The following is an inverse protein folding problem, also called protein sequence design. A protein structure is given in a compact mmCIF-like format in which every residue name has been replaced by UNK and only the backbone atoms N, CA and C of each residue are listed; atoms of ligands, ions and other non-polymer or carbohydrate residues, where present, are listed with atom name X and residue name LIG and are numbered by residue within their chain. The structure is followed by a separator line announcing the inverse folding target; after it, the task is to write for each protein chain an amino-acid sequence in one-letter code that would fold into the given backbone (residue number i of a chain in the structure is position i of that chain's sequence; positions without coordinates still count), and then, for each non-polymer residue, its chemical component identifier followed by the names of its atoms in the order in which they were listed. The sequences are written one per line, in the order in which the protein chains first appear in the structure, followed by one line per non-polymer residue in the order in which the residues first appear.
data_IF_964494233581
#
_entry.id   IF_964494233581
#
_cell.length_a   1.000
_cell.length_b   1.000
_cell.length_c   1.000
_cell.angle_alpha   90.00
_cell.angle_beta   90.00
_cell.angle_gamma   90.00
#
_symmetry.space_group_name_H-M   'P 1'
#
loop_
_entity.id
_entity.type
_entity.pdbx_description
1 polymer ?
#
# COMPACT_ATOMS: atom_id res chain seq x y z
N UNK A 1 -14.22 11.29 -21.67
CA UNK A 1 -14.59 9.96 -20.30
C UNK A 1 -14.79 10.05 -19.18
N UNK A 2 -16.45 9.99 -18.65
CA UNK A 2 -16.15 10.76 -17.44
C UNK A 2 -16.11 9.63 -16.49
N UNK A 3 -15.05 10.03 -15.54
CA UNK A 3 -14.29 10.04 -14.19
C UNK A 3 -14.82 9.85 -12.98
N UNK A 4 -15.23 8.64 -12.24
CA UNK A 4 -15.37 9.28 -10.73
C UNK A 4 -14.05 8.62 -9.94
N UNK A 5 -14.16 9.76 -9.17
CA UNK A 5 -13.16 9.82 -8.17
C UNK A 5 -13.67 9.30 -6.85
N UNK A 6 -13.05 8.63 -6.64
CA UNK A 6 -14.08 7.68 -5.51
C UNK A 6 -13.26 7.83 -4.02
N UNK A 7 -13.58 8.05 -3.00
CA UNK A 7 -12.88 8.98 -1.96
C UNK A 7 -13.39 8.63 -0.41
N UNK A 8 -13.13 8.82 0.63
CA UNK A 8 -13.45 8.54 1.93
C UNK A 8 -13.77 7.37 2.35
N UNK A 9 -14.58 6.73 2.17
CA UNK A 9 -14.56 5.39 3.17
C UNK A 9 -14.90 5.12 4.67
N UNK A 10 -14.63 4.14 4.56
CA UNK A 10 -14.74 3.74 6.58
C UNK A 10 -13.55 3.35 6.92
N UNK A 11 -12.42 3.52 6.74
CA UNK A 11 -11.18 3.32 7.55
C UNK A 11 -11.12 4.33 8.05
N UNK A 12 -10.42 3.94 9.13
CA UNK A 12 -9.44 4.98 10.06
C UNK A 12 -8.34 5.72 9.29
N UNK A 13 -8.12 5.78 7.73
CA UNK A 13 -7.54 6.80 6.68
C UNK A 13 -8.53 7.24 6.20
N UNK A 14 -9.67 7.21 6.28
CA UNK A 14 -10.84 8.28 5.49
C UNK A 14 -10.02 10.15 5.32
N UNK A 15 -9.82 10.64 6.18
CA UNK A 15 -9.54 11.79 6.03
C UNK A 15 -8.06 11.78 4.77
N UNK A 16 -7.15 11.09 4.83
CA UNK A 16 -5.94 10.60 4.18
C UNK A 16 -6.26 10.58 2.78
N UNK A 17 -7.98 9.86 2.60
CA UNK A 17 -8.83 9.60 1.33
C UNK A 17 -9.28 10.69 0.19
N UNK A 18 -9.69 11.33 1.34
CA UNK A 18 -10.47 12.74 0.93
C UNK A 18 -9.38 13.68 0.63
N UNK A 19 -8.43 14.07 1.40
CA UNK A 19 -6.83 14.72 0.41
C UNK A 19 -6.68 13.89 -0.58
N UNK A 20 -6.31 12.67 -0.73
CA UNK A 20 -5.87 12.29 -2.05
C UNK A 20 -6.83 12.37 -2.82
N UNK A 21 -8.49 12.24 -2.57
CA UNK A 21 -9.01 11.95 -3.97
C UNK A 21 -9.64 14.10 -4.47
N UNK A 22 -9.12 14.66 -3.76
CA UNK A 22 -9.08 16.42 -3.91
C UNK A 22 -7.82 16.40 -4.85
N UNK A 23 -7.07 16.40 -4.33
CA UNK A 23 -5.76 15.90 -4.90
C UNK A 23 -5.55 15.33 -6.93
N UNK A 24 -6.33 14.21 -7.14
CA UNK A 24 -6.35 13.61 -7.64
C UNK A 24 -7.26 14.95 -8.84
N UNK A 25 -8.26 15.27 -8.26
CA UNK A 25 -9.51 15.65 -9.29
C UNK A 25 -8.65 17.36 -9.30
N UNK A 26 -7.91 18.09 -8.84
CA UNK A 26 -7.40 19.32 -8.77
C UNK A 26 -6.30 19.07 -10.08
N UNK A 27 -5.81 17.70 -10.30
CA UNK A 27 -4.93 17.41 -11.07
C UNK A 27 -5.35 16.61 -12.79
N UNK A 28 -6.24 16.02 -12.54
CA UNK A 28 -7.44 15.58 -13.68
C UNK A 28 -7.03 16.54 -14.78
N UNK A 29 -6.83 16.67 -16.16
CA UNK A 29 -7.27 17.00 -17.30
C UNK A 29 -8.61 17.03 -17.45
N UNK A 30 -9.40 18.34 -17.07
CA UNK A 30 -10.31 18.58 -17.26
C UNK A 30 -10.87 19.40 -18.84
N UNK A 31 -9.91 18.74 -19.39
CA UNK A 31 -10.07 19.07 -21.18
C UNK A 31 -10.68 17.88 -21.41
N UNK A 32 -10.23 16.76 -20.87
CA UNK A 32 -10.33 15.66 -21.52
C UNK A 32 -10.97 14.69 -20.97
N UNK A 33 -11.57 14.84 -19.28
CA UNK A 33 -12.03 14.03 -18.90
C UNK A 33 -13.35 14.84 -17.82
N UNK A 34 -14.59 14.57 -17.94
CA UNK A 34 -15.42 14.70 -16.97
C UNK A 34 -15.36 14.06 -15.74
N UNK A 35 -14.62 15.02 -14.36
CA UNK A 35 -14.74 14.71 -13.77
C UNK A 35 -15.88 14.49 -12.37
N UNK A 36 -16.21 13.42 -11.34
CA UNK A 36 -17.59 13.73 -10.89
C UNK A 36 -16.61 12.48 -9.76
N UNK A 37 -16.87 14.03 -8.18
CA UNK A 37 -16.41 13.38 -7.19
C UNK A 37 -17.48 12.35 -6.42
N UNK A 38 -17.05 10.98 -5.69
CA UNK A 38 -17.91 10.15 -5.87
C UNK A 38 -17.44 9.97 -4.06
N UNK A 39 -17.74 10.47 -2.70
CA UNK A 39 -17.69 10.28 -1.69
C UNK A 39 -18.38 8.91 -0.96
N UNK A 40 -17.87 8.20 -0.13
CA UNK A 40 -18.28 6.95 0.49
C UNK A 40 -17.95 7.38 1.91
N UNK A 41 -19.55 7.67 2.27
CA UNK A 41 -19.66 7.51 3.60
C UNK A 41 -19.98 6.27 4.54
N UNK A 42 -20.97 5.18 3.59
CA UNK A 42 -21.39 3.99 4.18
C UNK A 42 -20.71 2.93 2.96
N UNK A 43 -20.40 1.78 3.65
CA UNK A 43 -20.37 0.56 2.96
C UNK A 43 -21.26 0.58 1.75
N UNK A 44 -22.86 0.74 1.66
CA UNK A 44 -23.90 1.00 0.43
C UNK A 44 -23.82 1.74 -0.26
N UNK A 45 -22.83 2.87 -0.05
CA UNK A 45 -23.24 4.04 -0.87
C UNK A 45 -22.83 3.93 -2.10
N UNK A 46 -21.33 2.93 -2.35
CA UNK A 46 -20.44 2.50 -3.56
C UNK A 46 -21.52 2.30 -4.46
N UNK A 47 -22.19 0.95 -4.93
CA UNK A 47 -22.91 0.51 -5.74
C UNK A 47 -23.91 2.09 -5.97
N UNK A 48 -24.54 2.10 -4.95
CA UNK A 48 -25.99 3.19 -5.44
C UNK A 48 -25.08 4.57 -6.19
N UNK A 49 -24.01 5.18 -5.55
CA UNK A 49 -23.69 6.36 -6.07
C UNK A 49 -22.86 6.11 -7.19
N UNK A 50 -22.50 4.89 -7.37
CA UNK A 50 -21.41 5.05 -8.80
C UNK A 50 -22.52 4.63 -10.26
N UNK A 51 -23.46 3.89 -9.86
CA UNK A 51 -24.54 3.42 -10.55
C UNK A 51 -25.35 5.04 -10.95
N UNK A 52 -25.90 6.35 -10.06
CA UNK A 52 -26.54 6.89 -10.20
C UNK A 52 -25.20 8.06 -10.69
N UNK A 53 -24.43 7.99 -10.26
CA UNK A 53 -22.79 8.90 -11.08
C UNK A 53 -22.77 8.52 -12.53
N UNK A 54 -23.20 7.00 -13.32
CA UNK A 54 -22.85 6.83 -14.52
C UNK A 54 -22.02 7.42 -15.04
N UNK A 55 -20.54 6.52 -14.51
CA UNK A 55 -18.89 6.87 -14.85
C UNK A 55 -18.52 5.44 -15.66
N UNK A 56 -17.79 6.17 -16.24
CA UNK A 56 -17.12 5.54 -17.39
C UNK A 56 -15.74 4.46 -16.97
N UNK A 57 -15.08 5.26 -15.97
CA UNK A 57 -14.09 4.98 -14.98
C UNK A 57 -14.05 5.19 -13.80
N UNK A 58 -13.93 4.42 -13.08
CA UNK A 58 -12.92 4.70 -11.07
C UNK A 58 -11.91 4.89 -10.89
N UNK A 59 -11.40 6.03 -10.58
CA UNK A 59 -10.19 6.42 -10.65
C UNK A 59 -10.11 6.28 -8.60
N UNK A 60 -9.79 5.65 -8.09
CA UNK A 60 -9.67 4.33 -6.26
C UNK A 60 -8.63 5.65 -5.85
N UNK A 61 -9.31 6.73 -4.83
CA UNK A 61 -8.31 7.46 -4.01
C UNK A 61 -8.90 6.91 -2.20
N UNK A 62 -9.31 5.76 -2.20
CA UNK A 62 -9.83 4.75 -1.25
C UNK A 62 -8.49 4.45 -0.38
N UNK A 63 -8.47 4.65 0.79
CA UNK A 63 -6.93 4.08 1.81
C UNK A 63 -7.70 2.83 2.52
N UNK A 64 -6.84 2.03 3.14
CA UNK A 64 -7.19 0.77 4.49
C UNK A 64 -8.04 -0.27 4.13
N UNK A 65 -8.96 -0.69 4.94
CA UNK A 65 -9.92 -1.45 4.79
C UNK A 65 -10.79 -0.92 3.82
N UNK A 66 -11.35 -2.12 3.08
CA UNK A 66 -12.86 -1.84 2.03
C UNK A 66 -11.95 -0.98 0.94
N UNK A 67 -10.84 -0.29 0.71
CA UNK A 67 -10.34 0.44 -0.23
C UNK A 67 -9.32 -0.45 -1.00
N UNK A 68 -8.50 -1.02 -0.07
CA UNK A 68 -7.18 -1.89 -0.68
C UNK A 68 -7.77 -3.53 -0.69
N UNK A 69 -8.40 -3.61 -0.04
CA UNK A 69 -8.76 -4.94 -0.11
C UNK A 69 -9.27 -5.90 -0.93
N UNK A 70 -9.72 -5.25 -1.93
CA UNK A 70 -10.51 -6.25 -2.79
C UNK A 70 -11.96 -6.12 -3.16
N UNK A 71 -12.38 -5.36 -1.52
CA UNK A 71 -13.92 -5.23 -1.85
C UNK A 71 -14.34 -4.15 -2.60
N UNK A 72 -14.02 -3.00 -2.81
CA UNK A 72 -14.25 -1.98 -3.41
C UNK A 72 -13.90 -2.45 -5.04
N UNK A 73 -12.85 -3.29 -5.68
CA UNK A 73 -12.53 -3.66 -6.48
C UNK A 73 -13.83 -4.54 -7.25
N UNK A 74 -13.80 -5.42 -6.21
CA UNK A 74 -15.02 -6.80 -6.71
C UNK A 74 -16.36 -6.19 -6.85
N UNK A 75 -16.55 -5.06 -6.05
CA UNK A 75 -17.88 -4.43 -6.40
C UNK A 75 -17.67 -3.48 -7.49
N UNK A 76 -17.01 -3.26 -8.31
CA UNK A 76 -16.57 -2.42 -9.35
C UNK A 76 -16.40 -3.53 -10.67
N UNK A 77 -15.74 -4.91 -10.37
CA UNK A 77 -15.98 -5.64 -11.53
C UNK A 77 -17.75 -6.35 -11.25
N UNK A 78 -18.13 -6.46 -10.73
CA UNK A 78 -19.81 -6.70 -10.84
C UNK A 78 -20.63 -5.69 -11.92
N UNK A 79 -20.06 -4.33 -11.38
CA UNK A 79 -20.93 -3.48 -12.15
C UNK A 79 -20.28 -3.18 -13.63
N UNK A 80 -19.65 -3.83 -14.03
CA UNK A 80 -18.66 -3.64 -15.11
C UNK A 80 -17.88 -2.35 -15.49
N UNK A 81 -17.52 -2.11 -14.19
CA UNK A 81 -17.06 -0.40 -14.81
C UNK A 81 -15.39 -0.93 -14.27
N UNK A 82 -14.69 -0.45 -15.26
CA UNK A 82 -12.93 -0.33 -14.83
C UNK A 82 -12.56 0.88 -13.94
N UNK A 83 -11.57 0.26 -13.38
CA UNK A 83 -10.76 1.03 -12.24
C UNK A 83 -9.67 0.98 -12.00
N UNK A 84 -8.82 1.73 -11.42
CA UNK A 84 -7.48 1.90 -10.91
C UNK A 84 -6.54 0.57 -10.81
N UNK A 85 -5.41 0.56 -11.28
CA UNK A 85 -4.66 -0.37 -10.46
C UNK A 85 -4.64 -1.92 -10.16
N UNK A 86 -4.09 -2.48 -9.25
CA UNK A 86 -4.45 -3.77 -8.94
C UNK A 86 -6.15 -4.40 -8.77
N UNK A 87 -6.19 -5.89 -9.10
CA UNK A 87 -7.43 -6.17 -9.10
C UNK A 87 -7.67 -6.53 -8.01
N UNK A 88 -9.00 -7.69 -7.45
CA UNK A 88 -9.54 -8.04 -6.52
C UNK A 88 -8.33 -8.87 -5.59
N UNK A 89 -7.70 -10.05 -6.38
CA UNK A 89 -6.76 -10.78 -5.51
C UNK A 89 -5.53 -10.19 -5.13
N UNK A 90 -4.68 -9.44 -6.11
CA UNK A 90 -3.26 -8.79 -6.01
C UNK A 90 -3.79 -7.87 -4.53
N UNK A 91 -4.88 -7.15 -4.65
CA UNK A 91 -5.74 -6.01 -3.01
C UNK A 91 -5.85 -7.16 -2.39
N UNK A 92 -6.38 -7.82 -1.97
CA UNK A 92 -6.57 -9.03 -0.77
C UNK A 92 -4.98 -9.59 -0.32
N UNK A 93 -4.53 -9.88 -1.54
CA UNK A 93 -3.24 -10.63 -0.63
C UNK A 93 -2.35 -9.44 -0.05
N UNK A 94 -1.88 -8.21 -0.91
CA UNK A 94 -1.03 -6.80 -0.63
C UNK A 94 -1.79 -6.58 1.10
N UNK A 95 -3.11 -7.02 0.90
CA UNK A 95 -3.68 -6.24 2.72
C UNK A 95 -3.03 -7.15 3.68
N UNK A 96 -2.88 -8.36 3.27
CA UNK A 96 -2.92 -9.30 4.52
C UNK A 96 -1.45 -9.54 4.83
N UNK A 97 -0.90 -8.78 5.45
CA UNK A 97 0.57 -8.73 5.15
C UNK A 97 1.73 -10.46 5.67
N UNK A 98 0.49 -11.19 6.40
CA UNK A 98 0.63 -12.74 6.71
C UNK A 98 1.15 -13.42 5.44
N UNK A 99 -0.32 -13.63 4.62
CA UNK A 99 0.19 -13.86 3.61
C UNK A 99 0.76 -13.52 2.12
N UNK A 100 1.06 -12.12 2.58
CA UNK A 100 2.05 -11.61 1.57
C UNK A 100 3.73 -11.85 2.01
N UNK A 101 3.94 -12.44 2.86
CA UNK A 101 5.13 -12.49 3.28
C UNK A 101 5.62 -14.30 3.18
N UNK A 102 4.50 -14.96 3.60
CA UNK A 102 4.70 -16.48 3.37
C UNK A 102 4.14 -16.75 1.44
N UNK A 103 3.64 -15.72 0.70
CA UNK A 103 4.75 -16.18 -0.72
C UNK A 103 5.19 -15.36 -1.29
N UNK A 104 6.03 -14.23 -0.78
CA UNK A 104 7.50 -13.71 -1.02
C UNK A 104 8.52 -14.40 -0.89
N UNK A 105 8.48 -15.11 0.66
CA UNK A 105 9.35 -16.12 1.54
C UNK A 105 9.58 -17.14 0.40
N UNK A 106 8.46 -17.84 -0.64
CA UNK A 106 8.96 -19.39 -1.38
C UNK A 106 8.86 -18.90 -2.67
N UNK A 107 9.21 -17.61 -2.94
CA UNK A 107 10.12 -17.13 -4.02
C UNK A 107 11.07 -16.54 -3.57
N UNK A 108 11.74 -17.05 -2.52
CA UNK A 108 13.48 -16.42 -1.83
C UNK A 108 13.46 -14.73 -1.74
N UNK A 109 12.37 -13.91 -1.94
CA UNK A 109 12.22 -12.75 -1.33
C UNK A 109 12.43 -12.49 0.06
N UNK A 110 13.24 -11.84 0.60
CA UNK A 110 13.51 -11.88 2.01
C UNK A 110 12.36 -10.63 2.55
N UNK A 111 12.13 -11.08 4.03
CA UNK A 111 11.10 -10.46 4.74
C UNK A 111 11.34 -10.94 6.06
N UNK A 112 10.96 -9.88 6.91
CA UNK A 112 10.99 -10.22 8.21
C UNK A 112 10.01 -11.95 8.56
N UNK A 113 11.11 -12.20 9.47
CA UNK A 113 10.48 -14.06 9.59
C UNK A 113 10.02 -13.22 10.55
N UNK A 114 8.58 -13.79 11.24
CA UNK A 114 8.09 -13.63 12.27
C UNK A 114 6.60 -14.86 12.81
N UNK A 115 6.02 -14.24 14.13
CA UNK A 115 5.08 -15.01 14.50
C UNK A 115 3.10 -14.36 13.85
N UNK A 116 2.80 -15.11 13.78
CA UNK A 116 1.52 -14.34 13.64
C UNK A 116 0.51 -14.87 14.52
N UNK A 117 -0.37 -14.20 15.02
CA UNK A 117 -1.27 -14.59 16.22
C UNK A 117 -2.81 -14.30 16.00
N UNK A 118 -3.80 -15.37 16.20
CA UNK A 118 -5.28 -15.31 16.36
C UNK A 118 -5.89 -14.06 17.31
N UNK A 119 -4.94 -13.49 17.73
CA UNK A 119 -5.84 -12.53 18.82
C UNK A 119 -4.75 -13.22 20.14
N UNK A 120 -5.50 -12.89 20.85
CA UNK A 120 -5.11 -13.24 22.82
C UNK A 120 -5.02 -14.56 23.11
N UNK A 121 -5.80 -15.22 22.85
CA UNK A 121 -5.29 -17.22 22.95
C UNK A 121 -4.35 -17.19 22.69
N UNK A 122 -3.42 -16.93 21.34
CA UNK A 122 -2.30 -17.20 21.30
C UNK A 122 -1.32 -16.61 21.87
N UNK A 123 -1.55 -15.68 22.70
CA UNK A 123 -0.34 -14.86 23.51
C UNK A 123 0.32 -16.04 24.04
N UNK A 124 1.93 -15.90 23.75
CA UNK A 124 3.23 -16.59 24.39
C UNK A 124 4.20 -15.98 24.08
N UNK A 125 4.83 -14.99 25.38
CA UNK A 125 6.17 -14.55 25.42
C UNK A 125 6.90 -15.42 25.12
N UNK A 126 6.96 -16.37 25.42
CA UNK A 126 8.73 -17.42 25.38
C UNK A 126 8.64 -17.73 23.94
N UNK A 127 7.47 -17.60 23.07
CA UNK A 127 7.72 -17.74 21.44
C UNK A 127 8.65 -16.29 20.97
N UNK A 128 8.06 -15.31 21.79
CA UNK A 128 8.83 -13.72 21.33
C UNK A 128 10.09 -13.71 21.82
N UNK A 129 10.41 -14.40 23.04
CA UNK A 129 11.51 -14.28 23.59
C UNK A 129 12.79 -14.92 22.77
N UNK A 130 12.33 -16.48 22.34
CA UNK A 130 12.68 -16.79 21.36
C UNK A 130 13.36 -16.36 19.78
N UNK A 131 12.31 -15.41 19.82
CA UNK A 131 12.56 -14.69 18.19
C UNK A 131 13.55 -13.74 18.53
N UNK A 132 13.33 -13.12 19.73
CA UNK A 132 14.55 -12.19 20.26
C UNK A 132 13.97 -10.54 20.01
N UNK A 133 13.99 -9.52 21.36
CA UNK A 133 13.79 -8.75 21.14
C UNK A 133 14.90 -7.54 20.82
N UNK A 134 14.61 -6.30 20.30
CA UNK A 134 13.07 -5.96 20.51
C UNK A 134 12.63 -6.84 19.03
N UNK A 135 11.56 -6.10 19.53
CA UNK A 135 10.27 -7.18 18.00
C UNK A 135 9.44 -5.94 17.36
N UNK A 136 9.03 -5.77 16.25
CA UNK A 136 7.49 -4.95 15.96
C UNK A 136 6.68 -5.62 16.30
N UNK A 137 4.73 -5.09 17.01
CA UNK A 137 4.33 -5.70 16.55
C UNK A 137 3.08 -4.56 16.21
N UNK A 138 2.24 -5.38 15.49
CA UNK A 138 1.58 -4.83 14.38
C UNK A 138 0.47 -5.54 13.96
N UNK A 139 -0.85 -4.89 13.67
CA UNK A 139 -2.04 -5.61 13.14
C UNK A 139 -1.74 -6.52 11.55
N UNK A 140 -2.07 -7.33 11.36
CA UNK A 140 -2.09 -8.18 9.95
C UNK A 140 -2.74 -7.53 8.92
N UNK A 141 -3.85 -6.70 8.88
CA UNK A 141 -4.15 -5.62 8.31
C UNK A 141 -4.25 -4.34 8.40
N UNK A 142 -4.56 -3.66 7.24
CA UNK A 142 -4.20 -1.91 7.62
C UNK A 142 -3.21 -1.33 7.22
N UNK A 143 -2.78 -0.18 7.19
CA UNK A 143 -1.82 0.98 6.67
C UNK A 143 -1.12 2.45 7.96
N UNK A 144 -1.00 3.30 7.05
CA UNK A 144 -0.47 4.05 7.89
C UNK A 144 0.54 4.10 8.95
N UNK A 145 0.74 2.94 9.34
CA UNK A 145 1.51 2.56 10.79
C UNK A 145 0.68 2.77 11.98
N UNK A 146 -0.43 2.65 11.54
CA UNK A 146 -1.48 2.53 12.85
C UNK A 146 -1.16 1.56 13.60
N UNK A 147 -1.55 1.10 14.87
CA UNK A 147 -1.09 0.15 15.58
C UNK A 147 0.39 -0.78 15.51
N UNK A 148 1.27 -0.08 14.98
CA UNK A 148 2.69 -0.50 14.89
C UNK A 148 3.19 0.10 16.30
N UNK A 149 4.12 -1.21 17.05
CA UNK A 149 4.93 -0.63 18.04
C UNK A 149 6.30 -1.13 18.24
N UNK A 150 7.09 -0.86 18.45
CA UNK A 150 8.41 -1.49 18.44
C UNK A 150 8.45 -1.54 20.06
N UNK A 151 8.59 -2.86 20.57
CA UNK A 151 8.79 -3.42 22.05
C UNK A 151 10.03 -3.85 22.23
N UNK A 152 10.57 -3.49 23.35
CA UNK A 152 12.27 -3.33 23.46
C UNK A 152 12.43 -4.67 24.15
N UNK A 153 11.51 -5.43 24.96
CA UNK A 153 11.52 -6.04 26.29
C UNK A 153 10.02 -6.94 26.66
N UNK A 154 9.92 -7.95 26.99
CA UNK A 154 8.94 -8.33 27.82
C UNK A 154 7.68 -8.06 28.38
N UNK A 155 8.45 -6.62 28.93
CA UNK A 155 7.26 -5.69 29.79
C UNK A 155 6.34 -5.16 28.70
N UNK A 156 6.82 -4.76 27.43
CA UNK A 156 6.24 -3.92 26.96
C UNK A 156 5.24 -4.43 26.10
N UNK A 157 5.34 -6.11 25.83
CA UNK A 157 4.71 -6.81 25.10
C UNK A 157 2.98 -6.93 25.11
N UNK A 158 2.85 -7.14 26.27
CA UNK A 158 1.31 -7.38 26.55
C UNK A 158 0.43 -6.50 26.19
N UNK A 159 1.14 -5.18 26.57
CA UNK A 159 -0.02 -3.70 26.05
C UNK A 159 0.09 -3.75 24.67
N UNK A 160 1.52 -4.00 24.04
CA UNK A 160 1.30 -3.96 22.28
C UNK A 160 0.14 -4.92 22.14
N UNK A 161 0.74 -5.70 21.95
CA UNK A 161 -0.53 -7.43 21.39
C UNK A 161 -2.01 -6.72 21.83
N UNK A 162 -2.05 -6.32 23.02
CA UNK A 162 -3.72 -5.58 23.20
C UNK A 162 -4.30 -4.64 22.30
N UNK A 163 -3.02 -3.48 22.35
CA UNK A 163 -3.40 -2.57 21.07
C UNK A 163 -4.02 -3.28 19.67
N UNK A 164 -2.61 -4.13 19.27
CA UNK A 164 -3.07 -4.20 17.81
C UNK A 164 -4.18 -5.28 18.02
N UNK A 165 -4.12 -6.13 18.88
CA UNK A 165 -6.08 -6.97 19.13
C UNK A 165 -6.94 -6.17 18.75
N UNK A 166 -7.09 -4.78 19.06
CA UNK A 166 -7.68 -3.78 19.42
C UNK A 166 -8.42 -3.67 17.82
N UNK A 167 -7.37 -3.69 16.83
CA UNK A 167 -7.37 -3.03 15.91
C UNK A 167 -7.75 -4.30 14.31
N UNK A 168 -7.03 -5.11 14.80
CA UNK A 168 -7.73 -6.59 14.04
C UNK A 168 -7.34 -7.53 14.61
N UNK A 169 -8.14 -8.97 14.25
CA UNK A 169 -8.01 -10.11 14.49
C UNK A 169 -6.53 -10.61 14.59
N UNK A 170 -6.17 -10.74 13.71
CA UNK A 170 -4.48 -11.09 13.22
C UNK A 170 -3.79 -9.90 13.24
N UNK A 171 -2.94 -10.31 14.44
CA UNK A 171 -1.55 -10.18 14.46
C UNK A 171 0.02 -10.19 14.10
N UNK A 172 0.91 -9.80 13.59
CA UNK A 172 2.20 -9.92 13.05
C UNK A 172 3.20 -9.20 14.59
N UNK A 173 3.84 -10.32 14.89
CA UNK A 173 5.19 -10.10 15.56
C UNK A 173 6.49 -10.63 14.89
N UNK A 174 7.55 -9.21 14.83
CA UNK A 174 8.56 -9.36 13.74
C UNK A 174 10.21 -9.38 14.58
N UNK A 175 10.86 -9.60 14.28
CA UNK A 175 12.03 -9.28 14.53
C UNK A 175 12.75 -7.84 13.61
N UNK A 176 12.79 -6.75 15.00
CA UNK A 176 12.92 -5.62 15.05
C UNK A 176 14.38 -5.30 13.74
N UNK A 177 14.62 -5.41 12.63
CA UNK A 177 15.40 -5.01 11.22
C UNK A 177 15.86 -3.58 11.46
N UNK A 178 17.22 -3.21 11.97
CA UNK A 178 17.73 -2.26 11.54
C UNK A 178 18.44 -1.65 10.73
N UNK A 179 18.13 -0.84 9.77
CA UNK A 179 18.20 -0.49 8.56
C UNK A 179 17.80 0.71 7.82
N UNK A 180 18.47 0.76 6.66
CA UNK A 180 17.58 2.26 6.29
C UNK A 180 16.44 1.85 5.29
N UNK A 181 15.40 2.60 5.45
CA UNK A 181 14.15 2.48 5.08
C UNK A 181 13.97 3.12 3.78
N UNK A 182 13.71 2.42 2.59
CA UNK A 182 13.30 2.59 1.51
C UNK A 182 12.20 2.23 0.52
N UNK A 183 11.38 3.37 -0.19
CA UNK A 183 10.90 2.63 -0.83
C UNK A 183 10.83 2.66 -2.39
N UNK A 184 10.09 1.79 -2.83
CA UNK A 184 10.14 1.73 -4.33
C UNK A 184 9.01 1.87 -5.04
N UNK A 185 8.51 2.90 -5.87
CA UNK A 185 7.34 3.00 -6.65
C UNK A 185 7.81 2.18 -8.03
N UNK A 186 6.79 1.45 -8.20
CA UNK A 186 6.61 0.53 -9.89
C UNK A 186 5.16 1.21 -10.54
N UNK A 187 5.66 1.28 -11.39
CA UNK A 187 4.76 1.49 -13.21
C UNK A 187 4.79 0.94 -13.81
N UNK A 188 3.69 0.17 -14.12
CA UNK A 188 3.77 -1.03 -15.28
C UNK A 188 5.12 -1.93 -15.61
N UNK A 189 5.51 -2.36 -14.26
CA UNK A 189 6.80 -3.65 -13.98
C UNK A 189 7.78 -2.45 -13.79
N UNK A 190 8.05 -1.49 -14.00
CA UNK A 190 9.28 -0.68 -13.97
C UNK A 190 9.40 -0.21 -12.68
N UNK A 191 10.62 -0.31 -12.23
CA UNK A 191 11.06 0.39 -10.80
C UNK A 191 11.18 2.28 -11.49
N UNK A 192 10.42 2.77 -10.76
CA UNK A 192 10.97 4.43 -10.44
C UNK A 192 11.73 4.97 -9.50
N UNK A 193 12.35 6.26 -9.22
CA UNK A 193 13.98 6.47 -8.56
C UNK A 193 13.64 6.13 -7.00
N UNK A 194 14.21 5.38 -6.49
CA UNK A 194 13.94 5.05 -5.36
C UNK A 194 14.24 6.04 -4.42
N UNK A 195 13.06 6.04 -3.41
CA UNK A 195 12.98 7.50 -2.33
C UNK A 195 13.56 6.46 -0.96
N UNK A 196 14.84 7.01 -0.09
CA UNK A 196 15.46 6.66 1.15
C UNK A 196 14.38 7.55 1.96
N UNK A 197 13.91 7.00 3.00
CA UNK A 197 13.17 7.58 4.62
C UNK A 197 14.00 7.68 5.84
N UNK A 198 13.84 8.98 6.33
CA UNK A 198 14.49 8.79 7.49
C UNK A 198 13.92 10.12 8.65
N UNK A 199 13.65 9.03 9.47
CA UNK A 199 12.73 9.75 10.99
C UNK A 199 13.88 11.15 11.66
N UNK A 200 13.09 12.04 11.04
CA UNK A 200 13.94 13.26 11.48
C UNK A 200 14.48 13.50 13.31
N UNK A 201 13.58 13.00 14.36
CA UNK A 201 13.96 12.66 15.32
C UNK A 201 13.82 11.31 16.34
N UNK A 202 13.62 9.73 15.35
CA UNK A 202 13.51 8.78 15.81
C UNK A 202 14.42 7.55 15.03
N UNK A 203 15.12 6.71 15.84
CA UNK A 203 15.60 5.86 15.03
C UNK A 203 14.31 4.71 14.32
N UNK A 204 12.91 5.03 14.68
CA UNK A 204 12.18 4.45 13.94
C UNK A 204 10.95 5.22 13.21
N UNK A 205 10.42 5.03 12.27
CA UNK A 205 9.51 5.64 11.69
C UNK A 205 8.27 5.07 11.94
N UNK A 206 7.15 5.90 12.23
CA UNK A 206 6.06 5.62 13.23
C UNK A 206 5.06 6.35 12.57
N UNK A 207 3.55 6.80 12.32
CA UNK A 207 2.61 7.60 12.21
C UNK A 207 2.70 9.13 12.85
N UNK A 208 3.45 9.50 13.66
CA UNK A 208 3.56 10.89 13.76
C UNK A 208 4.46 11.25 12.49
N UNK A 209 5.53 10.42 12.12
CA UNK A 209 6.74 10.64 11.33
C UNK A 209 6.58 10.86 9.94
N UNK A 210 5.35 10.17 9.93
CA UNK A 210 4.82 10.21 8.05
C UNK A 210 3.74 11.20 8.03
N UNK A 211 2.98 12.04 8.99
CA UNK A 211 1.70 12.89 8.14
C UNK A 211 2.43 14.13 9.34
N UNK A 212 3.27 14.33 10.13
CA UNK A 212 3.42 15.49 10.54
C UNK A 212 4.32 16.26 9.82
N UNK A 213 4.41 17.57 9.62
CA UNK A 213 5.04 18.30 8.34
C UNK A 213 7.04 18.36 8.48
N UNK A 214 7.57 18.30 9.69
CA UNK A 214 8.85 17.75 10.06
C UNK A 214 8.94 16.43 10.25
N UNK A 215 8.57 15.78 10.19
CA UNK A 215 8.36 14.29 10.95
C UNK A 215 9.35 13.06 9.70
N UNK A 216 9.43 13.03 9.07
CA UNK A 216 10.40 12.43 7.67
C UNK A 216 11.12 13.55 6.60
N UNK A 217 12.78 13.23 6.72
CA UNK A 217 13.06 13.36 5.69
C UNK A 217 13.20 12.19 4.29
N UNK A 218 12.03 12.35 3.49
CA UNK A 218 12.29 11.55 2.30
C UNK A 218 12.96 12.29 0.99
N UNK A 219 13.69 11.66 0.43
CA UNK A 219 14.91 12.15 -0.48
C UNK A 219 15.18 10.86 -1.43
N UNK A 220 14.89 11.03 -2.90
CA UNK A 220 15.72 10.11 -3.91
C UNK A 220 17.50 9.92 -3.19
N UNK A 221 17.38 8.54 -3.68
CA UNK A 221 18.97 8.27 -3.15
C UNK A 221 19.56 7.74 -4.12
N UNK A 222 20.89 7.42 -4.33
CA UNK A 222 21.45 6.04 -5.27
C UNK A 222 22.03 5.39 -4.57
N UNK A 223 21.88 3.99 -4.40
CA UNK A 223 22.27 2.86 -4.22
C UNK A 223 23.92 2.61 -5.40
N UNK A 224 24.90 1.72 -4.63
CA UNK A 224 25.81 1.19 -5.32
C UNK A 224 24.85 0.56 -6.11
N UNK A 225 25.51 0.18 -7.48
CA UNK A 225 24.93 -0.80 -8.87
C UNK A 225 24.47 -2.32 -8.09
N UNK A 226 25.34 -2.88 -7.55
CA UNK A 226 24.56 -4.09 -7.15
C UNK A 226 23.74 -4.03 -6.42
N UNK A 227 24.02 -2.95 -5.20
CA UNK A 227 22.70 -2.97 -3.99
C UNK A 227 21.40 -2.46 -4.90
N UNK A 228 21.25 -1.47 -5.85
CA UNK A 228 20.18 -1.01 -6.50
C UNK A 228 19.63 -2.20 -6.95
N UNK A 229 20.33 -3.22 -7.81
CA UNK A 229 19.59 -4.26 -8.78
C UNK A 229 18.96 -5.47 -7.89
N UNK A 230 19.61 -5.58 -6.64
CA UNK A 230 19.18 -6.40 -5.50
C UNK A 230 17.92 -6.01 -4.74
N UNK A 231 18.00 -4.70 -4.69
CA UNK A 231 16.33 -3.60 -4.30
C UNK A 231 15.80 -4.14 -5.28
N UNK A 232 15.93 -3.61 -6.96
CA UNK A 232 14.75 -3.61 -7.58
C UNK A 232 14.41 -4.96 -7.73
N UNK A 233 15.07 -6.12 -8.03
CA UNK A 233 14.84 -7.50 -8.12
C UNK A 233 13.79 -7.98 -6.74
N UNK A 234 13.93 -7.45 -5.91
CA UNK A 234 13.06 -7.59 -4.54
C UNK A 234 11.87 -7.20 -4.67
N UNK A 235 11.64 -5.77 -5.36
CA UNK A 235 10.61 -5.36 -5.50
C UNK A 235 9.76 -5.63 -6.62
N UNK A 236 10.63 -5.84 -7.71
CA UNK A 236 9.80 -6.33 -8.67
C UNK A 236 8.98 -7.76 -8.65
N UNK A 237 10.16 -8.47 -8.06
CA UNK A 237 9.74 -9.81 -8.02
C UNK A 237 8.46 -9.72 -6.69
N UNK A 238 8.15 -9.37 -5.90
CA UNK A 238 7.06 -9.02 -5.19
C UNK A 238 5.93 -8.09 -5.44
N UNK A 239 5.87 -7.25 -6.28
CA UNK A 239 5.18 -7.13 -7.53
C UNK A 239 4.21 -8.18 -8.53
N UNK A 240 5.22 -8.83 -8.87
CA UNK A 240 4.50 -10.06 -9.72
C UNK A 240 4.15 -11.29 -9.26
N UNK A 241 4.99 -11.41 -8.18
CA UNK A 241 3.99 -12.77 -7.48
C UNK A 241 2.58 -12.24 -6.51
N UNK A 242 2.41 -10.87 -6.08
CA UNK A 242 1.32 -10.67 -5.82
C UNK A 242 0.30 -10.32 -6.68
N UNK A 243 0.65 -10.61 -7.98
CA UNK A 243 0.02 -10.04 -9.07
C UNK A 243 -0.42 -8.56 -8.92
N UNK A 244 0.32 -8.05 -8.68
CA UNK A 244 0.32 -6.41 -8.78
C UNK A 244 0.13 -5.74 -10.47
N UNK A 245 -0.89 -4.84 -10.31
CA UNK A 245 -0.73 -4.74 -12.14
C UNK A 245 -0.99 -3.02 -11.99
N UNK A 246 -0.64 -2.47 -13.17
CA UNK A 246 -0.28 -0.44 -13.35
C UNK A 246 0.80 -0.42 -12.42
N UNK A 247 0.57 0.32 -11.40
CA UNK A 247 1.31 0.47 -10.24
C UNK A 247 1.32 0.09 -8.83
N UNK A 248 2.42 -0.13 -7.78
CA UNK A 248 2.38 -0.44 -6.75
C UNK A 248 3.50 0.23 -5.99
N UNK A 249 3.45 0.59 -4.93
CA UNK A 249 4.52 0.69 -3.94
C UNK A 249 4.95 -0.52 -2.89
N UNK A 250 6.73 -0.73 -2.95
CA UNK A 250 7.15 -1.60 -1.89
C UNK A 250 7.79 -1.05 -1.21
N UNK A 251 7.62 -1.28 0.09
CA UNK A 251 8.34 -0.91 1.40
C UNK A 251 8.99 -1.76 1.61
N UNK A 252 10.83 -0.99 1.87
CA UNK A 252 11.51 -2.34 2.34
C UNK A 252 12.52 -1.32 3.46
N UNK A 253 13.53 -2.43 4.01
CA UNK A 253 14.72 -2.13 4.86
C UNK A 253 15.53 -3.03 4.56
N UNK A 254 16.73 -1.92 4.12
CA UNK A 254 17.85 -2.32 3.42
C UNK A 254 18.65 -2.20 4.73
N UNK A 255 19.23 -3.88 5.12
CA UNK A 255 20.14 -4.06 5.91
C UNK A 255 21.37 -4.89 5.47
N UNK A 256 22.52 -4.39 5.77
CA UNK A 256 23.63 -5.44 5.10
C UNK A 256 23.76 -5.70 4.10
N UNK A 257 23.42 -4.41 3.03
CA UNK A 257 22.86 -4.82 1.22
C UNK A 257 22.14 -5.67 0.96
N UNK A 258 21.14 -6.57 2.14
CA UNK A 258 19.91 -7.50 1.66
C UNK A 258 18.84 -6.53 1.82
N UNK A 259 18.07 -6.18 1.11
CA UNK A 259 16.42 -5.72 0.84
C UNK A 259 15.47 -7.10 1.54
N UNK A 260 15.12 -6.50 2.57
CA UNK A 260 14.11 -7.09 3.35
C UNK A 260 12.51 -5.81 3.29
N UNK A 261 11.56 -6.61 2.64
CA UNK A 261 10.29 -6.33 2.03
C UNK A 261 9.13 -6.45 3.23
N UNK A 262 8.88 -5.48 3.29
CA UNK A 262 7.67 -4.98 4.22
C UNK A 262 6.63 -5.63 4.78
N UNK A 263 6.01 -4.84 3.21
CA UNK A 263 4.54 -4.84 2.54
C UNK A 263 4.86 -4.25 1.06
N UNK A 264 3.83 -4.68 0.80
CA UNK A 264 2.97 -3.97 -1.18
C UNK A 264 2.18 -3.38 -0.66
N UNK A 265 1.94 -2.19 -1.39
CA UNK A 265 0.57 -0.97 -1.12
C UNK A 265 0.01 -1.40 -3.02
N UNK A 266 -1.13 -1.09 -2.92
CA UNK A 266 -1.73 -1.66 -4.22
C UNK A 266 -2.51 0.05 -4.32
N UNK A 267 -2.77 0.61 -3.31
CA UNK A 267 -3.58 2.35 -3.80
C UNK A 267 -2.65 2.82 -2.76
N UNK A 268 -1.09 3.18 -3.36
CA UNK A 268 -0.34 4.17 -2.40
C UNK A 268 -0.64 5.50 -2.24
N UNK A 269 -0.54 6.15 -1.29
CA UNK A 269 -0.84 7.95 -1.41
C UNK A 269 -0.37 8.70 -2.69
N UNK A 270 -1.74 9.34 -2.74
CA UNK A 270 -1.54 10.32 -4.59
C UNK A 270 -1.81 12.15 -4.06
N UNK A 271 -1.33 12.03 -2.50
CA UNK A 271 -0.91 13.65 -2.36
C UNK A 271 0.52 14.34 -2.79
N UNK A 272 0.84 15.31 -3.33
CA UNK A 272 1.34 15.98 -4.03
C UNK A 272 2.93 15.54 -3.07
N UNK A 273 2.64 15.65 -1.64
CA UNK A 273 3.99 14.97 -0.89
C UNK A 273 3.70 13.95 -0.79
N UNK A 274 3.11 12.91 -1.22
CA UNK A 274 3.36 11.03 -1.50
C UNK A 274 4.20 10.46 -2.09
N UNK A 275 4.94 9.68 -1.68
CA UNK A 275 6.28 8.88 -1.97
C UNK A 275 5.58 8.47 -3.63
N UNK A 276 5.01 8.06 -3.88
CA UNK A 276 4.67 7.44 -5.52
C UNK A 276 4.91 8.74 -6.84
N UNK A 277 4.05 10.03 -5.94
CA UNK A 277 4.05 11.02 -6.84
C UNK A 277 5.70 11.62 -6.88
N UNK A 278 5.99 11.69 -5.62
CA UNK A 278 7.65 12.22 -5.45
C UNK A 278 8.23 11.38 -6.27
N UNK A 279 8.56 10.19 -6.66
CA UNK A 279 9.27 9.15 -7.30
C UNK A 279 9.23 9.14 -8.73
N UNK A 280 7.89 9.47 -9.23
CA UNK A 280 7.08 9.40 -10.45
C UNK A 280 8.02 11.25 -11.16
N UNK A 281 7.55 12.28 -10.14
CA UNK A 281 8.49 13.45 -10.18
C UNK A 281 9.80 13.66 -10.18
N UNK A 282 10.82 12.55 -9.81
CA UNK A 282 11.86 12.42 -9.87
C UNK A 282 12.14 11.94 -11.15
N UNK A 283 11.62 11.22 -11.62
CA UNK A 283 11.45 10.47 -13.19
C UNK A 283 11.08 11.47 -14.47
N UNK A 284 10.89 12.62 -13.89
CA UNK A 284 10.92 13.66 -14.69
C UNK A 284 9.14 13.55 -15.13
N UNK A 285 8.00 13.03 -14.60
CA UNK A 285 6.60 12.18 -14.79
C UNK A 285 6.04 13.50 -14.09
N UNK A 286 5.05 14.47 -14.65
CA UNK A 286 4.51 15.44 -13.74
C UNK A 286 3.16 14.98 -13.17
N UNK A 287 2.57 15.25 -11.79
CA UNK A 287 1.45 14.47 -11.11
C UNK A 287 0.58 14.27 -12.27
N UNK A 288 -0.15 15.37 -12.83
CA UNK A 288 -1.17 14.98 -14.42
C UNK A 288 -1.10 14.08 -15.60
N UNK A 289 0.80 13.87 -15.73
CA UNK A 289 0.97 12.78 -16.61
C UNK A 289 0.83 11.27 -15.59
N UNK A 290 1.39 11.37 -14.80
CA UNK A 290 1.01 10.12 -13.80
C UNK A 290 -0.20 9.43 -13.65
N UNK A 291 -1.22 10.36 -13.43
CA UNK A 291 -2.61 10.35 -13.41
C UNK A 291 -3.39 9.75 -14.58
N UNK A 292 -2.84 10.27 -15.98
CA UNK A 292 -3.02 9.58 -17.13
C UNK A 292 -2.72 8.68 -17.47
N UNK A 293 -2.09 8.17 -16.92
CA UNK A 293 -0.93 6.86 -17.21
C UNK A 293 -1.49 5.91 -16.32
N UNK A 294 -1.51 5.99 -15.23
CA UNK A 294 -2.44 5.33 -14.61
C UNK A 294 -4.09 4.86 -14.82
N UNK A 295 -4.72 5.95 -15.55
CA UNK A 295 -6.40 5.77 -16.10
C UNK A 295 -5.82 5.10 -17.31
N UNK A 296 -4.95 4.99 -18.21
CA UNK A 296 -4.74 4.39 -19.47
C UNK A 296 -4.51 3.11 -19.33
N UNK A 297 -2.94 2.94 -18.33
CA UNK A 297 -2.59 1.48 -18.25
C UNK A 297 -4.20 0.85 -18.00
N UNK A 298 -4.82 1.15 -16.22
CA UNK A 298 -5.33 0.48 -15.85
C UNK A 298 -6.87 0.07 -16.77
N UNK A 299 -7.16 0.88 -17.58
CA UNK A 299 -8.01 0.56 -18.94
C UNK A 299 -7.72 -0.29 -20.01
N UNK A 300 -6.61 -0.35 -20.48
CA UNK A 300 -5.55 -1.56 -20.87
C UNK A 300 -5.92 -3.32 -20.28
N UNK A 301 -5.09 -2.49 -18.90
CA UNK A 301 -5.40 -3.94 -18.31
C UNK A 301 -6.44 -4.87 -17.98
N UNK A 302 -7.59 -4.13 -17.94
CA UNK A 302 -9.42 -4.13 -17.89
C UNK A 302 -9.69 -4.96 -19.01
N UNK A 303 -9.78 -4.35 -20.00
CA UNK A 303 -9.48 -4.80 -21.37
C UNK A 303 -9.17 -5.87 -21.69
N UNK A 304 -7.62 -6.80 -21.05
CA UNK A 304 -7.25 -7.72 -21.07
C UNK A 304 -8.32 -8.45 -21.08
N UNK A 305 -8.50 -8.35 -19.65
CA UNK A 305 -8.78 -9.16 -18.24
C UNK A 305 -10.00 -9.66 -18.57
N UNK A 306 -11.06 -8.82 -19.17
CA UNK A 306 -12.23 -9.03 -19.34
C UNK A 306 -12.39 -9.72 -21.09
N UNK A 307 -11.52 -9.19 -21.75
CA UNK A 307 -11.71 -9.99 -23.13
C UNK A 307 -11.54 -11.13 -23.18
N UNK A 308 -10.99 -11.73 -22.26
CA UNK A 308 -10.72 -13.16 -22.63
C UNK A 308 -12.01 -13.69 -21.64
N UNK A 309 -12.94 -13.73 -21.21
CA UNK A 309 -14.36 -14.10 -20.59
C UNK A 309 -15.34 -14.12 -21.70
N UNK A 310 -15.05 -13.59 -23.57
CA UNK A 310 -15.85 -13.63 -24.30
C UNK A 310 -15.94 -15.03 -25.08
N UNK A 311 -14.80 -15.50 -24.52
CA UNK A 311 -14.78 -16.90 -25.18
C UNK A 311 -15.19 -18.25 -24.18
N UNK A 312 -15.94 -18.48 -22.99
CA UNK A 312 -15.91 -19.27 -22.58
C UNK A 312 -17.89 -19.81 -22.74
#
# INVERSE_FOLDING_TARGET
MRIGVIMGGISSEREVSLKTGQEMINHLDHSRYEVVPIVIEQRMDLISQVQQAGIDFALLALHGQYGEDGTVQGALETLGIPYTGSGVLASSLCMNKQLSKMLLKTAGVHTPAGLCWQGMDDYDPQMVERLGYPVIVKPNTGGSSIGIQLVQNEKELLPAVQEACSLDQAILIEPYIKGQELTCSIMDGKVLPIIGIRSADSEWFDYRAKYEADGAEEKVIQLPPVIEQRVHEAALASYRLLQCKVYARVDIILCQDIPYVLEVNTLPGMTANSLLPKSAAAAGITFTQLLDHIISSSLHERKLEWGMVQYV
#
